data_IF_820772598711
#
_entry.id   IF_820772598711
#
_cell.length_a   1.000
_cell.length_b   1.000
_cell.length_c   1.000
_cell.angle_alpha   90.00
_cell.angle_beta   90.00
_cell.angle_gamma   90.00
#
_symmetry.space_group_name_H-M   'P 1'
#
loop_
_entity.id
_entity.type
_entity.pdbx_description
1 polymer ?
#
# COMPACT_ATOMS: atom_id res chain seq x y z
N UNK A 1 5.39 -10.18 -2.21
CA UNK A 1 5.71 -10.02 -0.51
C UNK A 1 4.84 -9.88 0.59
N UNK A 2 5.02 -10.22 1.59
CA UNK A 2 3.91 -10.15 2.84
C UNK A 2 4.39 -8.75 3.17
N UNK A 3 2.97 -8.10 3.52
CA UNK A 3 3.31 -6.82 4.36
C UNK A 3 2.67 -6.85 5.59
N UNK A 4 2.87 -6.73 6.68
CA UNK A 4 2.80 -6.63 8.23
C UNK A 4 1.61 -5.06 8.21
N UNK A 5 0.05 -4.93 8.22
CA UNK A 5 0.12 -3.87 8.34
C UNK A 5 -1.23 -3.44 9.39
N UNK A 6 -0.95 -2.85 10.37
CA UNK A 6 -1.68 -2.35 11.40
C UNK A 6 -2.75 -1.16 11.16
N UNK A 7 -3.26 -1.25 11.39
CA UNK A 7 -5.15 -0.56 11.29
C UNK A 7 -4.46 0.66 10.52
N UNK A 8 -4.78 1.72 9.88
CA UNK A 8 -4.49 3.03 9.49
C UNK A 8 -4.73 3.78 10.15
N UNK A 9 -3.54 4.96 10.31
CA UNK A 9 -4.69 6.13 11.69
C UNK A 9 -5.33 6.97 11.06
N UNK A 10 -5.56 7.13 9.89
CA UNK A 10 -6.56 7.96 8.96
C UNK A 10 -8.28 6.83 9.13
N UNK A 11 -8.15 5.63 9.49
CA UNK A 11 -9.42 4.66 9.45
C UNK A 11 -9.44 4.08 11.09
N UNK A 12 -8.10 4.23 11.59
CA UNK A 12 -8.57 3.79 13.14
C UNK A 12 -9.71 4.43 14.23
N UNK A 13 -10.32 5.62 13.87
CA UNK A 13 -11.73 5.97 14.24
C UNK A 13 -12.95 5.20 13.85
N UNK A 14 -12.59 4.40 13.03
CA UNK A 14 -13.64 2.72 12.46
C UNK A 14 -13.15 1.79 12.97
N UNK A 15 -12.32 1.51 12.83
CA UNK A 15 -12.14 -0.02 13.28
C UNK A 15 -10.91 -0.46 14.18
N UNK A 16 -11.50 -1.53 14.40
CA UNK A 16 -10.47 -2.17 15.45
C UNK A 16 -9.15 -2.11 14.52
N UNK A 17 -8.19 -1.84 15.70
CA UNK A 17 -7.06 -1.04 15.98
C UNK A 17 -6.18 -2.69 16.15
N UNK A 18 -5.88 -3.65 14.73
CA UNK A 18 -5.42 -4.50 14.56
C UNK A 18 -4.30 -5.00 13.10
N UNK A 19 -3.26 -5.83 13.48
CA UNK A 19 -2.27 -6.05 12.49
C UNK A 19 -2.20 -6.52 11.35
N UNK A 20 -2.27 -6.78 10.18
CA UNK A 20 -2.92 -7.52 9.46
C UNK A 20 -1.67 -8.48 8.27
N UNK A 21 -1.76 -9.46 7.85
CA UNK A 21 -1.15 -10.04 6.85
C UNK A 21 -1.63 -9.36 5.67
N UNK A 22 -1.01 -8.50 4.42
CA UNK A 22 -1.40 -8.07 3.33
C UNK A 22 -0.28 -8.72 2.48
N UNK A 23 -0.76 -9.84 1.14
CA UNK A 23 0.19 -9.72 0.13
C UNK A 23 0.25 -8.70 -0.69
N UNK A 24 1.68 -8.23 -1.24
CA UNK A 24 1.86 -7.78 -2.48
C UNK A 24 2.00 -8.62 -3.67
N UNK A 25 0.99 -8.98 -4.36
CA UNK A 25 1.52 -9.75 -5.63
C UNK A 25 3.00 -9.09 -6.55
N UNK A 26 2.79 -8.04 -6.87
CA UNK A 26 3.81 -7.26 -7.57
C UNK A 26 3.81 -5.63 -7.65
N UNK A 27 4.89 -5.32 -7.93
CA UNK A 27 4.89 -3.51 -7.80
C UNK A 27 5.82 -3.53 -9.17
N UNK A 28 5.59 -2.58 -10.39
CA UNK A 28 6.44 -1.81 -11.60
C UNK A 28 6.49 -0.48 -11.71
N UNK A 29 7.81 0.16 -11.83
CA UNK A 29 7.84 1.15 -12.24
C UNK A 29 7.09 1.89 -13.44
N UNK A 30 6.26 1.98 -14.00
CA UNK A 30 5.87 2.25 -15.05
C UNK A 30 6.18 3.84 -15.86
N UNK A 31 6.71 5.08 -14.96
CA UNK A 31 6.88 6.22 -15.40
C UNK A 31 7.87 6.60 -14.54
N UNK A 32 8.01 8.07 -14.76
CA UNK A 32 8.67 9.14 -14.30
C UNK A 32 8.03 10.18 -14.52
N UNK A 33 7.93 11.31 -13.63
CA UNK A 33 7.16 12.93 -13.96
C UNK A 33 7.86 13.63 -13.53
N UNK A 34 7.49 14.83 -13.51
CA UNK A 34 8.27 15.88 -12.99
C UNK A 34 8.17 15.59 -11.22
N UNK A 35 9.18 15.58 -10.16
CA UNK A 35 9.18 15.18 -9.43
C UNK A 35 8.53 13.96 -7.91
N UNK A 36 8.34 12.86 -9.43
CA UNK A 36 7.59 11.60 -8.73
C UNK A 36 7.63 10.29 -9.50
N UNK A 37 7.11 9.35 -9.01
CA UNK A 37 7.22 7.70 -9.75
C UNK A 37 6.21 7.53 -9.86
N UNK A 38 5.53 7.26 -11.15
CA UNK A 38 4.29 6.13 -11.25
C UNK A 38 4.24 4.74 -11.71
N UNK A 39 3.90 4.18 -10.29
CA UNK A 39 4.08 2.49 -9.74
C UNK A 39 2.77 1.91 -10.08
N UNK A 40 2.65 0.92 -10.45
CA UNK A 40 1.22 -0.03 -10.52
C UNK A 40 1.93 -1.06 -9.60
N UNK A 41 0.86 -1.31 -8.57
CA UNK A 41 0.79 -2.18 -7.57
C UNK A 41 -0.73 -3.18 -7.62
N UNK A 42 -0.13 -4.78 -7.80
CA UNK A 42 -1.52 -5.13 -7.73
C UNK A 42 -1.41 -6.13 -6.53
N UNK A 43 -1.85 -6.04 -5.37
CA UNK A 43 -1.85 -6.93 -4.27
C UNK A 43 -3.28 -7.34 -3.82
N UNK A 44 -3.36 -7.84 -2.51
CA UNK A 44 -4.99 -8.78 -2.22
C UNK A 44 -5.75 -7.60 -1.65
N UNK A 45 -6.89 -8.28 -1.50
CA UNK A 45 -8.26 -7.68 -1.15
C UNK A 45 -7.69 -6.65 0.49
N UNK A 46 -7.94 -5.40 0.46
CA UNK A 46 -7.87 -4.87 1.92
C UNK A 46 -5.96 -4.43 2.40
N UNK A 47 -5.63 -4.53 1.39
CA UNK A 47 -4.25 -3.67 1.01
C UNK A 47 -4.09 -2.41 1.08
N UNK A 48 -3.37 -1.97 1.70
CA UNK A 48 -3.88 0.05 2.03
C UNK A 48 -2.55 0.34 1.24
N UNK A 49 -2.64 1.09 0.23
CA UNK A 49 -2.03 1.60 -0.82
C UNK A 49 -1.09 2.50 -0.59
N UNK A 50 -1.45 3.57 0.24
CA UNK A 50 -1.14 4.72 0.92
C UNK A 50 0.04 4.59 2.01
N UNK A 51 -0.77 3.48 2.85
CA UNK A 51 0.27 3.54 4.03
C UNK A 51 1.44 1.94 3.57
N UNK A 52 1.72 1.61 2.44
CA UNK A 52 2.22 0.62 1.61
C UNK A 52 3.60 1.81 1.44
N UNK A 53 3.39 2.57 0.85
CA UNK A 53 4.49 3.95 0.27
C UNK A 53 4.40 4.38 1.25
N UNK A 54 4.07 4.71 2.38
CA UNK A 54 4.16 6.10 3.32
C UNK A 54 5.09 5.27 4.74
N UNK A 55 4.68 4.13 5.01
CA UNK A 55 4.70 3.18 6.42
C UNK A 55 3.87 3.55 7.15
N UNK A 56 3.12 5.22 7.23
CA UNK A 56 2.28 5.07 8.38
C UNK A 56 2.79 5.17 9.96
N UNK A 57 4.03 5.88 9.31
CA UNK A 57 4.91 5.93 10.77
C UNK A 57 5.66 4.46 11.66
N UNK A 58 5.32 3.67 10.83
CA UNK A 58 6.05 2.29 11.49
C UNK A 58 5.12 1.85 11.72
N UNK A 59 3.31 1.61 11.22
CA UNK A 59 2.58 0.88 11.24
C UNK A 59 2.28 -0.53 9.82
N UNK A 60 2.74 -0.06 9.04
CA UNK A 60 2.94 -0.64 7.70
C UNK A 60 4.68 -1.38 7.45
N UNK A 61 5.56 -2.47 7.87
CA UNK A 61 6.12 -3.08 7.20
C UNK A 61 6.28 -4.21 6.83
N UNK A 62 7.22 -5.06 5.62
CA UNK A 62 7.95 -3.61 5.24
C UNK A 62 6.78 -2.26 4.13
N UNK A 63 7.84 -1.05 3.96
CA UNK A 63 6.75 0.21 3.29
C UNK A 63 8.20 0.35 1.70
N UNK A 64 7.44 1.33 1.40
CA UNK A 64 8.76 1.67 0.03
C UNK A 64 9.76 2.84 0.81
N UNK A 65 8.98 3.94 1.68
CA UNK A 65 9.77 4.65 2.35
C UNK A 65 11.17 3.75 3.19
N UNK A 66 10.90 3.15 3.85
CA UNK A 66 11.30 2.22 4.36
C UNK A 66 12.95 1.90 3.59
N UNK A 67 11.89 1.07 2.64
CA UNK A 67 13.08 0.41 1.31
C UNK A 67 13.85 0.93 1.03
N UNK A 68 13.27 2.40 0.72
CA UNK A 68 14.19 3.52 0.28
C UNK A 68 14.91 4.70 0.54
N UNK A 69 14.85 3.94 2.06
CA UNK A 69 15.33 4.79 3.80
C UNK A 69 14.82 6.62 3.13
N UNK A 70 13.60 6.96 2.58
CA UNK A 70 13.63 7.72 2.43
C UNK A 70 12.19 7.82 2.48
N UNK A 71 11.86 9.68 3.16
CA UNK A 71 9.86 9.55 3.08
C UNK A 71 9.38 9.25 1.85
N UNK A 72 8.49 9.06 1.29
CA UNK A 72 7.55 8.42 0.18
C UNK A 72 6.08 9.10 1.05
N UNK A 73 5.34 9.78 -0.20
CA UNK A 73 3.89 10.34 -0.13
C UNK A 73 3.05 9.68 -1.39
N UNK A 74 2.30 9.40 -1.38
CA UNK A 74 1.30 9.19 -2.56
C UNK A 74 0.28 10.66 -3.33
N UNK A 75 0.87 10.84 -4.20
CA UNK A 75 0.48 12.20 -4.92
C UNK A 75 -1.20 12.06 -5.13
N UNK A 76 -1.30 11.00 -6.18
CA UNK A 76 -2.48 10.40 -6.67
C UNK A 76 -2.55 8.91 -6.58
N UNK A 77 -4.00 8.10 -6.47
CA UNK A 77 -4.35 7.26 -6.46
C UNK A 77 -5.33 7.07 -7.58
N UNK A 78 -5.39 5.72 -8.45
CA UNK A 78 -6.37 4.93 -8.82
C UNK A 78 -6.71 4.01 -9.04
N UNK A 79 -7.77 3.00 -9.22
CA UNK A 79 -7.88 1.65 -8.99
C UNK A 79 -8.18 1.23 -10.46
N UNK A 80 -7.14 0.49 -11.10
CA UNK A 80 -7.29 0.36 -12.52
C UNK A 80 -8.05 -1.14 -12.85
N UNK A 81 -8.24 -2.39 -12.22
CA UNK A 81 -8.86 -2.74 -12.48
C UNK A 81 -9.31 -3.67 -10.57
N UNK A 82 -10.05 -4.72 -10.89
CA UNK A 82 -10.58 -5.31 -9.66
C UNK A 82 -11.28 -7.06 -10.13
N UNK A 83 -9.97 -7.97 -9.94
CA UNK A 83 -10.67 -9.21 -10.08
C UNK A 83 -11.51 -10.09 -8.78
N UNK A 84 -12.24 -10.06 -8.92
CA UNK A 84 -13.49 -11.62 -8.08
C UNK A 84 -13.18 -12.96 -8.59
N UNK A 85 -12.33 -13.45 -7.74
CA UNK A 85 -11.75 -14.60 -8.13
C UNK A 85 -13.35 -15.72 -7.95
N UNK A 86 -14.42 -15.06 -8.04
CA UNK A 86 -15.69 -16.00 -8.46
C UNK A 86 -15.59 -17.37 -7.78
N UNK A 87 -15.55 -17.23 -6.23
CA UNK A 87 -16.25 -18.10 -5.27
C UNK A 87 -17.64 -17.63 -5.03
N UNK A 88 -18.45 -17.89 -5.89
CA UNK A 88 -20.02 -17.79 -5.41
C UNK A 88 -20.39 -19.19 -5.11
#
# INVERSE_FOLDING_TARGET
>A
MIIHQRTPKRVSHRRADLVRERRVIDIELVGVEEGGYVIDVVGESGLYIKELISGDSGRTRPSLAEILKRDARVASLDVLLVEDNGER
#
